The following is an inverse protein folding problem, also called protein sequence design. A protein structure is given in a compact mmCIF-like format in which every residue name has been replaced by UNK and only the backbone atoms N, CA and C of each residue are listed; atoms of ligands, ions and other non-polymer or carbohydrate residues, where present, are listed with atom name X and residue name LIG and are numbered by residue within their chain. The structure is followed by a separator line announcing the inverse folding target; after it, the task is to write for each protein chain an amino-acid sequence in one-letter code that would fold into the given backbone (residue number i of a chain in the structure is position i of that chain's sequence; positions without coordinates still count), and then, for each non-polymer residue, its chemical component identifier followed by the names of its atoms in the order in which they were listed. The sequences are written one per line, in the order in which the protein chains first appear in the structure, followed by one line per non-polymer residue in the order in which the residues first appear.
data_IF_089196809744
#
_entry.id   IF_089196809744
#
_cell.length_a   1.000
_cell.length_b   1.000
_cell.length_c   1.000
_cell.angle_alpha   90.00
_cell.angle_beta   90.00
_cell.angle_gamma   90.00
#
_symmetry.space_group_name_H-M   'P 1'
#
loop_
_entity.id
_entity.type
_entity.pdbx_description
1 polymer ?
#
# COMPACT_ATOMS: atom_id res chain seq x y z
N UNK A 1 -5.93 36.15 20.90
CA UNK A 1 -6.68 35.44 19.84
C UNK A 1 -5.93 34.00 20.05
N UNK A 2 -6.85 33.11 20.11
CA UNK A 2 -6.38 31.69 20.28
C UNK A 2 -6.59 30.94 18.56
N UNK A 3 -5.41 30.21 18.00
CA UNK A 3 -5.08 29.38 16.87
C UNK A 3 -5.20 28.32 16.46
N UNK A 4 -6.10 27.77 15.98
CA UNK A 4 -6.07 26.06 15.85
C UNK A 4 -4.86 25.45 16.11
N UNK A 5 -4.89 24.49 16.44
CA UNK A 5 -3.45 23.25 16.55
C UNK A 5 -3.43 22.57 15.42
N UNK A 6 -2.13 22.55 14.84
CA UNK A 6 -1.98 21.59 13.80
C UNK A 6 -1.80 19.90 14.30
N UNK A 7 -2.07 19.12 14.24
CA UNK A 7 -1.78 17.65 14.49
C UNK A 7 -0.91 17.45 13.83
N UNK A 8 0.44 17.13 14.24
CA UNK A 8 1.54 16.76 13.92
C UNK A 8 1.61 15.47 12.97
N UNK A 9 0.58 14.90 13.22
CA UNK A 9 0.40 13.23 12.56
C UNK A 9 -0.36 13.41 11.27
N UNK A 10 -1.45 14.55 11.48
CA UNK A 10 -1.78 14.70 9.98
C UNK A 10 -0.97 15.31 9.01
N UNK A 11 -0.31 16.27 9.78
CA UNK A 11 0.97 16.83 8.07
C UNK A 11 1.66 15.92 7.56
N UNK A 12 2.30 14.27 8.33
CA UNK A 12 3.06 13.60 8.16
C UNK A 12 1.94 12.27 7.24
N UNK A 13 1.04 12.50 7.41
CA UNK A 13 0.25 11.59 6.75
C UNK A 13 -0.20 12.59 5.13
N UNK A 14 -0.19 13.65 5.45
CA UNK A 14 -0.23 14.83 3.91
C UNK A 14 0.77 14.54 3.45
N UNK A 15 1.83 14.91 3.94
CA UNK A 15 3.38 14.51 3.18
C UNK A 15 3.85 13.12 2.58
N UNK A 16 3.02 12.37 3.92
CA UNK A 16 3.28 10.77 3.09
C UNK A 16 2.62 10.64 1.66
N UNK A 17 1.17 11.19 1.51
CA UNK A 17 0.62 11.05 0.35
C UNK A 17 1.03 11.60 -0.64
N UNK A 18 1.24 13.00 -0.70
CA UNK A 18 1.83 14.22 -1.40
C UNK A 18 3.14 12.80 -2.11
N UNK A 19 4.10 12.58 -1.19
CA UNK A 19 5.26 11.98 -1.68
C UNK A 19 5.07 10.61 -2.64
N UNK A 20 3.90 9.98 -2.30
CA UNK A 20 3.58 8.85 -2.67
C UNK A 20 2.88 9.57 -3.99
N UNK A 21 2.11 10.16 -4.56
CA UNK A 21 1.85 10.58 -5.56
C UNK A 21 2.53 11.75 -6.62
N UNK A 22 4.14 11.91 -5.73
CA UNK A 22 4.58 13.07 -6.63
C UNK A 22 5.77 11.75 -7.56
N UNK A 23 5.75 10.62 -7.18
CA UNK A 23 6.77 9.56 -7.33
C UNK A 23 5.86 8.18 -8.17
N UNK A 24 4.36 8.75 -8.32
CA UNK A 24 3.74 7.84 -9.00
C UNK A 24 3.81 7.82 -10.53
N UNK A 25 3.58 7.00 -11.43
CA UNK A 25 3.72 7.05 -12.76
C UNK A 25 2.07 8.36 -13.40
N UNK A 26 2.74 8.57 -14.52
CA UNK A 26 1.83 9.81 -14.99
C UNK A 26 0.72 9.06 -15.43
N UNK A 27 -0.15 9.71 -14.92
CA UNK A 27 -1.40 9.06 -15.38
C UNK A 27 -2.40 8.11 -14.54
N UNK A 28 -1.48 7.52 -13.81
CA UNK A 28 -2.09 6.61 -12.66
C UNK A 28 -3.28 7.51 -12.00
N UNK A 29 -3.77 6.80 -11.18
CA UNK A 29 -4.99 7.63 -10.46
C UNK A 29 -4.32 6.55 -9.11
N UNK A 30 -4.69 7.95 -8.32
CA UNK A 30 -4.64 7.11 -6.39
C UNK A 30 -6.06 7.70 -5.95
N UNK A 31 -7.11 7.07 -5.23
CA UNK A 31 -8.20 7.58 -5.19
C UNK A 31 -8.60 6.68 -3.40
N UNK A 32 -8.90 8.12 -2.34
CA UNK A 32 -8.49 7.81 -1.09
C UNK A 32 -10.13 6.89 -0.83
N UNK A 33 -10.57 5.53 -0.41
CA UNK A 33 -11.51 4.87 -0.36
C UNK A 33 -12.34 5.98 1.00
N UNK A 34 -13.68 5.73 0.92
CA UNK A 34 -14.60 6.38 1.79
C UNK A 34 -15.74 5.58 2.52
N UNK A 35 -15.43 4.99 3.30
CA UNK A 35 -15.43 5.30 4.63
C UNK A 35 -14.32 4.37 4.59
N UNK A 36 -13.23 5.75 5.79
CA UNK A 36 -11.73 4.60 6.00
C UNK A 36 -11.86 3.39 6.76
N UNK A 37 -11.53 1.89 5.85
CA UNK A 37 -11.32 0.94 6.43
C UNK A 37 -9.77 -0.02 6.06
N UNK A 38 -9.41 0.96 6.32
CA UNK A 38 -7.54 0.30 6.40
C UNK A 38 -6.81 0.05 5.53
N UNK A 39 -7.27 1.13 3.95
CA UNK A 39 -6.70 1.26 2.80
C UNK A 39 -6.77 3.15 3.04
N UNK A 40 -5.37 3.18 2.67
CA UNK A 40 -5.27 4.79 2.17
C UNK A 40 -5.59 5.48 0.90
N UNK A 41 -4.85 4.77 0.07
CA UNK A 41 -5.45 4.54 -1.69
C UNK A 41 -5.66 3.57 -1.81
N UNK A 42 -6.61 3.29 -3.25
CA UNK A 42 -6.57 2.50 -4.43
C UNK A 42 -6.28 3.25 -5.68
N UNK A 43 -5.45 2.34 -6.14
CA UNK A 43 -4.71 3.19 -7.25
C UNK A 43 -5.27 2.39 -8.48
N UNK A 44 -5.42 3.11 -9.33
CA UNK A 44 -5.62 2.70 -10.83
C UNK A 44 -4.86 2.77 -11.67
N UNK A 45 -4.48 1.36 -12.50
CA UNK A 45 -3.10 1.34 -13.59
C UNK A 45 -3.43 1.73 -14.85
N UNK A 46 -2.93 2.76 -15.40
CA UNK A 46 -3.28 3.37 -16.62
C UNK A 46 -2.05 2.61 -17.75
N UNK A 47 -2.43 2.12 -18.68
CA UNK A 47 -1.46 1.76 -19.92
C UNK A 47 -1.87 2.00 -21.22
N UNK A 48 -0.73 2.91 -22.21
CA UNK A 48 -0.59 3.14 -23.11
C UNK A 48 -2.04 3.95 -23.28
N UNK A 49 -1.89 4.98 -22.12
CA UNK A 49 -3.13 6.08 -22.08
C UNK A 49 -5.18 5.56 -22.44
N UNK A 50 -4.91 4.25 -21.41
CA UNK A 50 -6.13 3.63 -21.59
C UNK A 50 -6.25 2.66 -20.01
N UNK A 51 -7.63 3.16 -19.52
CA UNK A 51 -7.36 2.21 -17.71
C UNK A 51 -7.20 0.95 -18.08
N UNK A 52 -6.49 0.39 -17.61
CA UNK A 52 -6.18 -1.03 -17.54
C UNK A 52 -7.40 -2.25 -16.95
N UNK A 53 -8.08 -1.64 -15.76
CA UNK A 53 -8.73 -2.51 -15.26
C UNK A 53 -8.36 -3.26 -14.03
N UNK A 54 -7.12 -2.94 -13.86
CA UNK A 54 -5.91 -3.44 -12.94
C UNK A 54 -5.95 -2.31 -11.90
N UNK A 55 -5.59 -2.62 -10.52
CA UNK A 55 -5.77 -1.75 -9.56
C UNK A 55 -4.81 -2.40 -8.56
N UNK A 56 -4.35 -1.39 -7.42
CA UNK A 56 -3.61 -2.07 -6.35
C UNK A 56 -4.29 -1.43 -5.39
N UNK A 57 -4.09 -2.00 -3.92
CA UNK A 57 -4.39 -0.99 -2.83
C UNK A 57 -2.81 -0.93 -2.26
N UNK A 58 -2.87 0.15 -1.05
CA UNK A 58 -1.56 1.08 -0.84
C UNK A 58 -2.32 1.08 1.05
N UNK A 59 -1.02 0.54 1.81
CA UNK A 59 -1.76 1.42 3.33
C UNK A 59 -0.32 1.92 3.56
N UNK A 60 -0.99 3.72 3.70
CA UNK A 60 0.56 4.35 4.14
C UNK A 60 0.95 4.05 5.35
N UNK A 61 1.63 4.49 5.59
CA UNK A 61 2.81 4.84 7.07
C UNK A 61 3.84 6.03 6.66
N UNK A 62 3.77 6.73 8.23
CA UNK A 62 4.90 7.81 8.02
C UNK A 62 5.44 7.87 9.14
N UNK A 63 6.72 8.46 9.50
CA UNK A 63 7.11 8.71 10.48
C UNK A 63 8.60 10.11 10.03
N UNK A 64 7.89 11.25 11.23
CA UNK A 64 9.23 12.03 10.65
C UNK A 64 10.79 11.10 11.09
N UNK A 65 11.21 10.36 11.98
CA UNK A 65 12.77 10.03 12.07
C UNK A 65 12.12 8.11 11.47
N UNK A 66 13.42 7.60 11.05
CA UNK A 66 13.48 6.37 10.67
C UNK A 66 13.50 5.36 11.83
N UNK A 67 12.97 4.42 11.63
CA UNK A 67 12.99 3.02 12.83
C UNK A 67 13.06 2.04 12.48
N UNK A 68 14.76 2.11 12.03
CA UNK A 68 15.42 0.90 10.99
C UNK A 68 15.53 -0.45 11.84
N UNK A 69 15.88 -1.42 11.16
CA UNK A 69 16.61 -2.36 12.54
C UNK A 69 17.94 -2.37 12.57
N UNK A 70 18.68 -2.48 13.13
CA UNK A 70 20.03 -2.49 14.28
C UNK A 70 20.83 -2.85 12.99
N UNK A 71 20.76 -3.89 12.15
CA UNK A 71 21.57 -3.82 10.80
C UNK A 71 21.70 -2.73 9.74
N UNK A 72 20.40 -1.85 10.16
CA UNK A 72 20.52 -0.83 9.07
C UNK A 72 19.83 -1.17 7.61
N UNK A 73 19.60 -2.42 7.82
CA UNK A 73 18.92 -2.81 6.42
C UNK A 73 17.12 -3.24 5.94
N UNK A 74 16.31 -2.70 7.55
CA UNK A 74 14.81 -2.35 7.30
C UNK A 74 14.04 -1.46 8.40
N UNK A 75 13.57 -0.78 7.05
CA UNK A 75 12.52 -0.19 8.00
C UNK A 75 11.30 -1.05 9.10
N UNK A 76 10.97 -0.60 10.30
CA UNK A 76 9.88 -1.08 10.76
C UNK A 76 8.47 -0.49 10.56
N UNK A 77 7.35 -0.90 10.76
CA UNK A 77 6.04 -0.35 10.83
C UNK A 77 4.92 -1.28 11.94
N UNK A 78 4.56 -0.64 12.31
CA UNK A 78 3.66 -1.31 12.92
C UNK A 78 2.06 -1.50 11.56
N UNK A 79 1.47 -2.47 12.08
CA UNK A 79 0.03 -2.91 11.76
C UNK A 79 -0.58 -3.33 12.80
N UNK A 80 -1.62 -3.21 12.16
CA UNK A 80 -3.05 -4.10 13.01
C UNK A 80 -3.15 -5.26 12.64
N UNK A 81 -3.74 -6.21 13.11
CA UNK A 81 -3.58 -7.60 12.40
C UNK A 81 -5.11 -7.73 11.82
N UNK A 82 -5.75 -6.95 12.46
CA UNK A 82 -7.35 -6.69 11.45
C UNK A 82 -7.33 -6.06 10.41
N UNK A 83 -6.17 -4.95 10.25
CA UNK A 83 -5.81 -4.34 8.69
C UNK A 83 -5.36 -5.38 7.83
N UNK A 84 -4.04 -6.09 8.43
CA UNK A 84 -3.68 -7.34 7.83
C UNK A 84 -4.40 -8.52 7.50
N UNK A 85 -5.84 -8.84 7.71
CA UNK A 85 -6.65 -10.01 7.36
C UNK A 85 -6.96 -9.40 6.54
N UNK A 86 -7.70 -7.99 6.88
CA UNK A 86 -8.82 -7.14 5.84
C UNK A 86 -8.28 -7.08 4.28
N UNK A 87 -6.71 -6.52 4.54
CA UNK A 87 -6.61 -6.32 2.96
C UNK A 87 -5.45 -7.74 2.21
N UNK A 88 -5.75 -8.82 2.87
CA UNK A 88 -5.05 -10.10 2.66
C UNK A 88 -6.00 -10.68 2.19
N UNK A 89 -7.16 -10.74 2.42
CA UNK A 89 -8.64 -11.34 1.78
C UNK A 89 -9.21 -10.60 0.48
N UNK A 90 -8.68 -9.41 0.41
CA UNK A 90 -9.18 -8.72 -0.89
C UNK A 90 -8.24 -9.19 -2.08
N UNK A 91 -9.04 -9.39 -3.14
CA UNK A 91 -8.94 -9.72 -4.53
C UNK A 91 -7.74 -8.59 -5.02
N UNK A 92 -7.87 -7.69 -5.06
CA UNK A 92 -6.34 -6.58 -5.96
C UNK A 92 -5.13 -6.97 -4.82
N UNK A 93 -4.45 -6.87 -5.33
CA UNK A 93 -2.58 -6.17 -4.67
C UNK A 93 -2.77 -5.43 -3.49
N UNK A 94 -2.02 -5.54 -2.49
CA UNK A 94 -2.01 -4.64 -1.56
C UNK A 94 -0.26 -4.42 -1.38
N UNK A 95 -0.20 -2.84 -0.96
CA UNK A 95 1.40 -2.97 -1.01
C UNK A 95 1.01 -1.99 0.06
N UNK A 96 2.38 -1.91 1.03
CA UNK A 96 2.57 -1.66 2.47
C UNK A 96 3.53 -0.55 2.25
N UNK A 97 3.54 1.02 2.73
CA UNK A 97 4.38 1.69 2.05
C UNK A 97 4.67 2.73 3.41
N UNK A 98 5.96 3.30 3.82
CA UNK A 98 6.31 4.07 4.38
C UNK A 98 7.28 4.86 4.29
N UNK A 99 6.44 6.54 4.58
CA UNK A 99 7.21 7.34 4.19
C UNK A 99 8.41 8.08 5.42
N UNK A 100 9.30 8.09 5.29
CA UNK A 100 10.31 8.80 6.16
C UNK A 100 10.84 10.18 6.17
N UNK A 101 10.33 11.14 6.94
CA UNK A 101 10.26 12.72 6.66
C UNK A 101 11.73 13.17 6.62
N UNK A 102 12.40 12.80 7.27
CA UNK A 102 13.56 13.50 7.46
C UNK A 102 14.92 12.92 6.38
N UNK A 103 14.43 11.47 5.55
CA UNK A 103 15.47 10.92 4.40
C UNK A 103 14.48 11.46 3.44
N UNK A 104 13.16 12.46 3.62
CA UNK A 104 12.25 12.51 2.20
C UNK A 104 12.16 11.00 1.23
N UNK A 105 12.08 9.55 2.05
CA UNK A 105 12.13 8.58 1.21
C UNK A 105 11.00 8.02 1.78
N UNK A 106 9.84 6.93 0.67
CA UNK A 106 8.88 6.06 0.81
C UNK A 106 10.19 4.71 0.50
N UNK A 107 9.77 3.47 1.51
CA UNK A 107 9.65 2.42 1.28
C UNK A 107 8.73 1.52 1.06
N UNK A 108 8.81 0.09 0.08
CA UNK A 108 7.84 -0.13 0.07
C UNK A 108 8.06 -1.47 -0.10
N UNK A 109 6.83 -2.71 0.37
CA UNK A 109 7.01 -4.44 -0.06
C UNK A 109 5.58 -5.01 -0.41
N UNK A 110 5.50 -5.40 -1.35
CA UNK A 110 4.31 -6.19 -1.34
C UNK A 110 3.50 -6.98 -0.06
N UNK A 111 2.21 -6.81 0.59
CA UNK A 111 1.72 -7.65 1.83
C UNK A 111 1.60 -8.94 1.53
N UNK A 112 1.77 -9.29 0.40
CA UNK A 112 2.11 -10.86 0.35
C UNK A 112 3.45 -12.15 0.30
N UNK A 113 4.70 -10.52 1.17
CA UNK A 113 5.99 -10.92 1.70
C UNK A 113 6.10 -10.82 2.93
N UNK A 114 5.45 -10.31 3.85
CA UNK A 114 5.11 -10.17 5.00
C UNK A 114 4.52 -11.52 5.52
N UNK A 115 5.27 -11.66 6.73
CA UNK A 115 4.74 -13.34 7.01
C UNK A 115 3.48 -12.91 7.50
N UNK A 116 2.77 -13.87 7.94
CA UNK A 116 1.29 -14.32 8.61
C UNK A 116 1.34 -13.68 10.33
N UNK A 117 0.69 -12.42 10.56
CA UNK A 117 0.45 -12.14 12.02
C UNK A 117 0.19 -13.46 12.72
N UNK A 118 0.76 -13.36 14.31
CA UNK A 118 0.14 -14.07 15.28
C UNK A 118 -1.17 -13.67 15.38
N UNK A 119 -2.49 -14.13 15.29
CA UNK A 119 -3.82 -13.55 15.06
C UNK A 119 -4.17 -13.62 16.61
N UNK A 120 -3.03 -13.98 17.91
CA UNK A 120 -3.34 -13.47 19.40
C UNK A 120 -2.99 -11.97 19.62
N UNK A 121 -2.11 -11.71 18.98
CA UNK A 121 -1.77 -9.92 18.79
C UNK A 121 -2.55 -9.01 18.47
N UNK A 122 -2.87 -8.09 19.08
CA UNK A 122 -3.59 -6.52 17.99
C UNK A 122 -2.86 -6.05 17.10
N UNK A 123 -1.57 -5.99 16.93
CA UNK A 123 -0.44 -5.46 16.38
C UNK A 123 0.47 -6.85 15.74
N UNK A 124 1.08 -6.50 14.66
CA UNK A 124 2.34 -7.05 13.81
C UNK A 124 3.61 -5.78 13.63
N UNK A 125 5.00 -6.26 13.99
CA UNK A 125 5.82 -5.72 13.36
C UNK A 125 6.04 -6.36 11.40
N UNK A 126 6.24 -5.18 10.70
CA UNK A 126 6.46 -5.35 9.32
C UNK A 126 7.94 -5.11 9.04
N UNK A 127 8.84 -5.36 8.47
CA UNK A 127 9.79 -5.28 7.91
C UNK A 127 9.61 -4.75 6.85
N UNK A 128 10.28 -3.61 5.81
CA UNK A 128 10.22 -3.23 4.87
C UNK A 128 11.68 -2.78 4.14
N UNK A 129 12.04 -3.53 3.49
CA UNK A 129 13.38 -3.67 2.75
C UNK A 129 13.93 -2.03 2.68
N UNK A 130 15.36 -1.70 3.34
CA UNK A 130 15.53 0.25 2.94
C UNK A 130 16.08 -0.34 1.49
N UNK A 131 16.28 -1.12 0.61
CA UNK A 131 16.45 -1.40 -0.75
C UNK A 131 15.21 -1.30 -1.95
N UNK A 132 13.83 -1.68 -1.17
CA UNK A 132 13.25 -1.02 -1.69
C UNK A 132 12.56 0.31 -1.59
N UNK A 133 13.11 1.66 -2.48
CA UNK A 133 12.55 2.91 -2.33
C UNK A 133 11.65 2.85 -3.23
N UNK A 134 10.52 3.30 -2.77
CA UNK A 134 9.62 3.55 -4.09
C UNK A 134 9.92 4.39 -5.07
N UNK A 135 9.96 4.43 -6.02
CA UNK A 135 10.34 5.56 -7.23
C UNK A 135 10.03 4.64 -8.66
N UNK A 136 10.21 5.51 -9.33
CA UNK A 136 10.26 4.84 -11.23
C UNK A 136 10.09 3.59 -11.65
N UNK A 137 11.74 2.95 -10.93
CA UNK A 137 11.65 1.78 -11.40
C UNK A 137 11.00 0.84 -10.55
N UNK A 138 10.85 0.93 -9.34
CA UNK A 138 9.99 -0.12 -8.03
C UNK A 138 8.80 -0.02 -9.03
N UNK A 139 7.91 1.03 -9.66
CA UNK A 139 6.36 1.12 -10.34
C UNK A 139 6.45 0.38 -11.46
N UNK A 140 7.76 0.28 -12.05
CA UNK A 140 7.31 -0.90 -13.38
C UNK A 140 7.48 -2.60 -12.81
N UNK A 141 8.26 -2.80 -11.10
CA UNK A 141 8.08 -3.89 -11.29
C UNK A 141 6.45 -4.54 -10.20
N UNK A 142 5.92 -3.14 -9.34
CA UNK A 142 5.04 -3.50 -8.74
C UNK A 142 3.67 -3.63 -9.65
N UNK A 143 3.41 -2.72 -11.08
CA UNK A 143 2.98 -3.46 -12.43
C UNK A 143 2.84 -4.73 -12.54
N UNK A 144 4.27 -4.92 -13.03
CA UNK A 144 4.59 -6.01 -13.78
C UNK A 144 3.73 -7.15 -12.79
N UNK A 145 4.04 -7.18 -11.61
CA UNK A 145 3.36 -8.26 -10.25
C UNK A 145 2.04 -8.17 -10.33
N UNK A 146 1.55 -6.78 -9.98
CA UNK A 146 -0.31 -6.59 -10.15
C UNK A 146 -0.32 -7.41 -11.60
N UNK A 147 0.18 -7.24 -12.72
CA UNK A 147 -0.67 -7.81 -13.75
C UNK A 147 -0.88 -9.58 -14.19
N UNK A 148 0.59 -9.87 -13.55
CA UNK A 148 0.62 -11.59 -13.41
C UNK A 148 -0.55 -11.94 -12.77
N UNK A 149 -0.86 -11.42 -11.26
CA UNK A 149 -1.94 -11.65 -10.48
C UNK A 149 -2.97 -11.51 -10.85
N UNK A 150 -3.32 -10.56 -10.99
CA UNK A 150 -4.40 -9.89 -11.75
C UNK A 150 -4.68 -10.90 -13.17
N UNK A 151 -3.87 -11.46 -13.97
CA UNK A 151 -4.26 -12.45 -14.91
C UNK A 151 -4.53 -13.72 -14.57
N UNK A 152 -3.81 -14.40 -13.14
CA UNK A 152 -4.03 -15.18 -12.65
C UNK A 152 -5.43 -15.53 -12.30
N UNK A 153 -6.02 -14.43 -11.73
CA UNK A 153 -7.48 -14.40 -11.05
C UNK A 153 -8.59 -14.21 -11.98
N UNK A 154 -8.10 -13.18 -13.43
CA UNK A 154 -8.99 -13.35 -14.02
C UNK A 154 -9.30 -14.77 -14.83
N UNK A 155 -8.06 -15.18 -15.42
CA UNK A 155 -8.37 -16.93 -15.39
C UNK A 155 -8.78 -18.19 -14.51
N UNK A 156 -9.25 -17.80 -13.47
CA UNK A 156 -9.97 -18.87 -12.43
C UNK A 156 -11.34 -18.60 -12.61
N UNK A 157 -11.96 -16.83 -13.42
CA UNK A 157 -13.20 -16.70 -13.56
C UNK A 157 -13.96 -17.77 -14.28
N UNK A 158 -15.13 -18.10 -13.94
CA UNK A 158 -15.94 -18.80 -14.54
C UNK A 158 -17.15 -17.93 -14.23
N UNK A 159 -17.99 -18.49 -15.65
CA UNK A 159 -19.31 -17.54 -15.72
C UNK A 159 -20.05 -18.61 -14.94
N UNK A 160 -21.07 -18.23 -13.62
CA UNK A 160 -21.56 -18.54 -13.03
C UNK A 160 -23.62 -18.03 -13.67
N UNK A 161 -23.49 -19.46 -13.50
CA UNK A 161 -25.22 -19.26 -13.54
C UNK A 161 -25.98 -19.13 -12.15
N UNK A 162 -26.95 -17.98 -12.14
CA UNK A 162 -27.29 -17.49 -11.01
C UNK A 162 -28.44 -18.71 -10.15
N UNK A 163 -28.89 -19.58 -10.71
CA UNK A 163 -29.66 -20.81 -10.48
C UNK A 163 -28.74 -21.85 -9.22
N UNK A 164 -27.69 -21.78 -9.23
CA UNK A 164 -26.70 -22.54 -8.60
C UNK A 164 -26.58 -21.86 -7.06
N UNK A 165 -26.89 -20.59 -6.85
CA UNK A 165 -27.27 -20.03 -5.64
C UNK A 165 -28.41 -19.75 -5.05
N UNK A 166 -29.45 -20.49 -5.24
CA UNK A 166 -31.19 -19.97 -5.00
C UNK A 166 -31.60 -21.47 -4.51
#
# INVERSE_FOLDING_TARGET
MQRPIIIENNMLEADSEQHFRAVMPRGWTADKPNPDIGVDLVVGIIESNRASSRELLVQLKASQESNVTSDGLYERITLDVSTYNYLWDLLPVAILVKYVASERAAYWQLLSQAPEPNQENLTMTVKLPRSQVLNDESWQIIRRYVEAIHLRKLGARERVDLAQFT
#
